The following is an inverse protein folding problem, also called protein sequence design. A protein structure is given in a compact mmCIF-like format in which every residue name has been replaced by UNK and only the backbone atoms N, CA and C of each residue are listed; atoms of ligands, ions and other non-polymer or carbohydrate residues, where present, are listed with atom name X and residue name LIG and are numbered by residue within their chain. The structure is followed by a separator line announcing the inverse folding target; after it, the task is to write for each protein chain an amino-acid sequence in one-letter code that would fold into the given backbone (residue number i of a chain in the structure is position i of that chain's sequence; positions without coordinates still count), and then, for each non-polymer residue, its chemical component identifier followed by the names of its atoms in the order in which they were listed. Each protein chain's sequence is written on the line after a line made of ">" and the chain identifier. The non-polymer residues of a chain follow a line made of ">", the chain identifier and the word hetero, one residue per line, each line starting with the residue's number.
data_IF_151551738128
#
_entry.id   IF_151551738128
#
_cell.length_a   1.000
_cell.length_b   1.000
_cell.length_c   1.000
_cell.angle_alpha   90.00
_cell.angle_beta   90.00
_cell.angle_gamma   90.00
#
_symmetry.space_group_name_H-M   'P 1'
#
loop_
_entity.id
_entity.type
_entity.pdbx_description
1 polymer ?
#
# COMPACT_ATOMS: atom_id res chain seq x y z
N UNK A 1 -15.48 -7.46 -22.38
CA UNK A 1 -14.45 -8.49 -22.86
C UNK A 1 -12.81 -8.22 -21.32
N UNK A 2 -12.43 -8.62 -20.40
CA UNK A 2 -11.87 -8.92 -19.68
C UNK A 2 -10.66 -8.87 -20.03
N UNK A 3 -9.66 -9.09 -20.86
CA UNK A 3 -8.08 -8.68 -21.21
C UNK A 3 -7.67 -8.80 -19.44
N UNK A 4 -6.91 -9.22 -19.59
CA UNK A 4 -6.27 -10.29 -17.97
C UNK A 4 -5.08 -8.76 -17.32
N UNK A 5 -5.39 -8.53 -16.83
CA UNK A 5 -3.99 -7.11 -16.57
C UNK A 5 -2.69 -7.55 -16.22
N UNK A 6 -2.36 -6.67 -16.94
CA UNK A 6 -0.54 -7.23 -17.17
C UNK A 6 0.32 -6.60 -15.56
N UNK A 7 0.47 -7.18 -14.76
CA UNK A 7 0.87 -6.84 -13.68
C UNK A 7 2.16 -6.61 -13.61
N UNK A 8 3.22 -6.83 -14.74
CA UNK A 8 4.43 -6.64 -14.90
C UNK A 8 5.07 -5.50 -15.57
N UNK A 9 3.89 -4.85 -16.03
CA UNK A 9 3.96 -3.36 -16.16
C UNK A 9 3.75 -2.28 -15.35
N UNK A 10 3.36 -2.90 -14.24
CA UNK A 10 3.37 -1.80 -12.63
C UNK A 10 4.68 -0.47 -12.41
N UNK A 11 4.59 0.54 -12.25
CA UNK A 11 5.33 1.28 -12.09
C UNK A 11 4.93 2.48 -10.34
N UNK A 12 5.61 2.41 -10.36
CA UNK A 12 5.76 3.54 -8.73
C UNK A 12 5.05 4.87 -9.98
N UNK A 13 4.31 5.54 -9.18
CA UNK A 13 3.79 6.86 -9.39
C UNK A 13 4.07 7.69 -8.30
N UNK A 14 3.31 7.60 -6.98
CA UNK A 14 3.89 8.60 -5.73
C UNK A 14 3.69 8.00 -4.11
N UNK A 15 4.22 8.58 -3.48
CA UNK A 15 4.50 8.16 -1.78
C UNK A 15 4.01 9.38 -1.53
N UNK A 16 2.44 8.98 -0.45
CA UNK A 16 1.71 10.06 0.02
C UNK A 16 2.03 10.33 1.45
N UNK A 17 2.08 10.80 2.45
CA UNK A 17 1.90 10.87 4.08
C UNK A 17 0.24 11.02 4.48
N UNK A 18 -0.38 11.49 3.42
CA UNK A 18 -1.89 11.12 3.61
C UNK A 18 -2.88 11.14 2.41
N UNK A 19 -3.95 10.88 2.27
CA UNK A 19 -5.31 10.75 1.18
C UNK A 19 -5.42 12.02 0.50
N UNK A 20 -5.00 13.43 1.12
CA UNK A 20 -4.69 14.48 0.34
C UNK A 20 -3.98 14.90 -0.51
N UNK A 21 -2.26 14.11 -0.30
CA UNK A 21 -1.54 13.99 -1.06
C UNK A 21 -1.10 12.91 -2.65
N UNK A 22 -2.36 11.91 -2.40
CA UNK A 22 -2.58 10.88 -3.46
C UNK A 22 -3.18 11.81 -4.63
N UNK A 23 -2.80 11.27 -6.03
CA UNK A 23 -3.40 11.60 -6.90
C UNK A 23 -5.12 11.46 -7.11
N UNK A 24 -5.85 12.11 -8.13
CA UNK A 24 -6.99 12.57 -8.04
C UNK A 24 -7.82 10.60 -7.65
N UNK A 25 -9.29 10.78 -6.81
CA UNK A 25 -9.71 9.84 -6.50
C UNK A 25 -10.98 8.97 -7.72
N UNK A 26 -9.85 8.40 -8.45
CA UNK A 26 -10.68 8.08 -9.78
C UNK A 26 -10.16 6.49 -9.87
N UNK A 27 -10.89 5.66 -10.65
CA UNK A 27 -10.31 4.23 -11.15
C UNK A 27 -10.40 3.31 -10.05
N UNK A 28 -9.68 2.27 -9.74
CA UNK A 28 -9.70 1.08 -9.25
C UNK A 28 -8.30 1.28 -8.27
N UNK A 29 -8.84 1.06 -7.35
CA UNK A 29 -7.72 0.78 -5.95
C UNK A 29 -7.61 -0.44 -5.55
N UNK A 30 -6.85 -1.10 -5.21
CA UNK A 30 -6.58 -2.54 -4.25
C UNK A 30 -5.12 -1.90 -3.12
N UNK A 31 -5.67 -1.92 -1.82
CA UNK A 31 -5.09 -1.65 -0.98
C UNK A 31 -4.72 -2.91 -0.19
N UNK A 32 -2.89 -2.68 0.10
CA UNK A 32 -2.38 -4.10 1.11
C UNK A 32 -2.05 -3.53 2.37
N UNK A 33 -2.54 -3.68 3.24
CA UNK A 33 -2.64 -3.96 4.34
C UNK A 33 -1.94 -4.89 5.69
N UNK A 34 -1.47 -4.37 6.53
CA UNK A 34 -1.06 -5.56 7.24
C UNK A 34 0.33 -5.16 8.16
N UNK A 35 0.62 -5.78 9.36
CA UNK A 35 1.65 -5.25 10.43
C UNK A 35 2.90 -5.21 9.59
N UNK A 36 3.68 -4.33 10.38
CA UNK A 36 5.07 -4.00 9.95
C UNK A 36 6.22 -5.34 9.83
N UNK A 37 6.65 -5.49 8.83
CA UNK A 37 7.04 -6.95 8.57
C UNK A 37 6.23 -7.88 7.83
N UNK A 38 4.96 -8.28 7.87
CA UNK A 38 3.92 -8.76 7.74
C UNK A 38 4.27 -9.21 6.23
N UNK A 39 4.86 -8.75 5.47
CA UNK A 39 5.48 -9.40 3.98
C UNK A 39 4.67 -7.97 2.78
N UNK A 40 3.86 -7.67 3.09
CA UNK A 40 3.51 -6.40 2.03
C UNK A 40 4.25 -6.07 1.10
N UNK A 41 5.40 -5.42 1.06
CA UNK A 41 6.63 -5.22 -0.46
C UNK A 41 6.55 -6.18 -0.86
N UNK A 42 6.74 -7.63 -0.64
CA UNK A 42 7.48 -8.20 -0.57
C UNK A 42 6.36 -9.25 -1.52
N UNK A 43 5.60 -9.21 -1.47
CA UNK A 43 3.98 -9.35 -1.92
C UNK A 43 3.77 -8.77 -3.09
N UNK A 44 3.89 -7.68 -3.07
CA UNK A 44 3.93 -6.47 -4.34
C UNK A 44 5.08 -6.92 -5.83
N UNK A 45 5.51 -7.00 -4.80
CA UNK A 45 7.37 -7.62 -5.68
C UNK A 45 6.68 -8.63 -6.67
N UNK A 46 6.41 -10.18 -5.93
CA UNK A 46 6.27 -11.36 -6.20
C UNK A 46 4.57 -11.01 -7.74
N UNK A 47 3.72 -10.40 -6.92
CA UNK A 47 2.88 -10.32 -8.15
C UNK A 47 3.34 -9.90 -8.86
N UNK A 48 4.16 -8.82 -9.00
CA UNK A 48 3.88 -7.54 -10.42
C UNK A 48 5.64 -8.23 -10.92
N UNK A 49 5.99 -9.78 -10.63
CA UNK A 49 7.82 -10.36 -10.95
C UNK A 49 8.25 -9.07 -11.05
N UNK A 50 8.98 -7.96 -10.61
CA UNK A 50 9.18 -7.18 -10.02
C UNK A 50 10.47 -7.02 -8.93
N UNK A 51 11.66 -6.95 -8.95
CA UNK A 51 12.14 -7.85 -7.40
C UNK A 51 12.46 -6.13 -6.49
N UNK A 52 12.06 -4.97 -7.52
CA UNK A 52 12.19 -3.88 -6.47
C UNK A 52 11.55 -2.60 -6.68
N UNK A 53 10.12 -2.64 -6.84
CA UNK A 53 9.01 -1.80 -7.38
C UNK A 53 9.07 -1.47 -5.71
N UNK A 54 8.56 -2.57 -4.82
CA UNK A 54 8.25 -1.97 -3.55
C UNK A 54 9.55 -2.08 -2.98
N UNK A 55 9.49 -1.16 -2.27
CA UNK A 55 11.17 -1.05 -1.21
C UNK A 55 10.64 -2.49 -0.23
N UNK A 56 12.02 -3.23 -0.08
CA UNK A 56 11.60 -3.97 0.93
C UNK A 56 12.99 -4.12 2.22
N UNK A 57 12.51 -4.25 3.07
CA UNK A 57 13.27 -3.92 4.42
C UNK A 57 12.86 -4.74 5.57
N UNK A 58 14.37 -5.50 6.29
CA UNK A 58 13.46 -6.31 7.49
C UNK A 58 13.47 -5.03 8.79
N UNK A 59 14.28 -4.44 8.57
CA UNK A 59 13.98 -2.55 9.48
C UNK A 59 12.66 -2.25 9.56
N UNK A 60 11.72 -2.80 10.93
CA UNK A 60 10.59 -2.63 10.72
C UNK A 60 10.24 -0.24 10.57
N UNK A 61 9.17 0.06 10.28
CA UNK A 61 8.60 1.11 10.13
C UNK A 61 9.21 1.65 9.17
N UNK A 62 9.93 1.34 8.13
CA UNK A 62 10.43 1.47 6.79
C UNK A 62 9.81 2.42 5.81
N UNK A 63 8.22 1.70 5.88
CA UNK A 63 7.06 2.23 5.24
C UNK A 63 6.18 3.36 6.16
N UNK A 64 6.42 4.64 5.71
CA UNK A 64 5.30 5.20 6.61
C UNK A 64 4.81 6.20 5.93
N UNK A 65 4.61 6.19 4.43
CA UNK A 65 4.41 6.56 3.53
C UNK A 65 2.87 5.83 2.53
N UNK A 66 1.93 6.24 1.96
CA UNK A 66 1.08 5.73 1.61
C UNK A 66 1.60 5.33 -0.59
N UNK A 67 2.37 4.05 -0.55
CA UNK A 67 2.87 4.12 -1.77
C UNK A 67 1.62 3.97 -2.66
N UNK A 68 1.56 4.07 -4.07
CA UNK A 68 0.40 4.09 -5.35
C UNK A 68 1.64 3.62 -6.28
N UNK A 69 0.98 2.65 -6.51
CA UNK A 69 1.86 1.54 -7.94
C UNK A 69 0.33 1.47 -9.31
N UNK A 70 0.82 2.30 -10.12
CA UNK A 70 0.01 1.82 -11.26
C UNK A 70 0.40 0.59 -12.43
N UNK A 71 -0.86 0.04 -11.82
CA UNK A 71 -1.04 -1.34 -13.05
C UNK A 71 -0.92 -1.02 -14.39
N UNK A 72 -2.00 -0.49 -14.78
CA UNK A 72 -2.99 0.08 -16.09
C UNK A 72 -3.51 1.32 -16.00
N UNK A 73 -3.72 2.05 -16.88
CA UNK A 73 -4.38 3.22 -16.80
C UNK A 73 -5.81 3.02 -15.48
N UNK A 74 -6.29 3.76 -14.56
CA UNK A 74 -7.01 3.86 -13.59
C UNK A 74 -7.14 2.30 -12.94
N UNK A 75 -5.85 1.35 -12.89
CA UNK A 75 -5.90 0.62 -12.12
C UNK A 75 -4.53 0.46 -11.06
N UNK A 76 -4.65 0.68 -9.83
CA UNK A 76 -3.72 1.04 -9.07
C UNK A 76 -3.28 0.10 -7.69
N UNK A 77 -2.49 -0.42 -7.66
CA UNK A 77 -1.85 -0.98 -6.21
C UNK A 77 -1.45 0.12 -5.09
N UNK A 78 -2.08 -0.22 -4.29
CA UNK A 78 -1.74 0.60 -2.76
C UNK A 78 -1.05 -0.23 -1.50
N UNK A 79 0.20 0.47 -1.65
CA UNK A 79 1.25 -0.13 -0.21
C UNK A 79 1.08 0.77 1.13
N UNK A 80 -0.10 0.69 1.96
CA UNK A 80 -0.53 1.26 3.32
C UNK A 80 0.41 1.02 4.37
N UNK A 81 1.09 2.04 5.04
CA UNK A 81 1.89 1.83 6.02
C UNK A 81 1.89 0.68 6.92
N UNK A 82 2.77 -0.07 7.25
CA UNK A 82 2.46 -1.09 7.79
C UNK A 82 1.84 -0.80 9.77
N UNK A 83 1.52 -1.42 10.39
CA UNK A 83 0.51 -1.12 11.61
C UNK A 83 1.47 -1.76 12.65
N UNK A 84 1.57 -1.69 14.08
CA UNK A 84 1.73 -2.42 15.22
C UNK A 84 3.48 -2.61 15.40
N UNK A 85 4.10 -1.55 15.27
CA UNK A 85 5.52 -1.63 15.54
C UNK A 85 5.48 -1.09 17.04
N UNK A 86 6.24 -1.80 17.60
CA UNK A 86 6.94 -1.53 19.31
C UNK A 86 7.04 -0.43 19.69
N UNK A 87 8.35 0.36 18.90
CA UNK A 87 9.09 1.14 19.45
C UNK A 87 8.79 2.27 18.06
N UNK A 88 8.10 2.49 17.43
CA UNK A 88 7.74 4.09 17.46
C UNK A 88 7.21 4.92 18.32
N UNK A 89 7.31 6.20 18.44
CA UNK A 89 6.59 7.34 18.48
C UNK A 89 5.20 7.21 19.09
N UNK A 90 4.51 7.20 20.30
CA UNK A 90 2.75 7.36 20.40
C UNK A 90 2.19 7.91 19.14
N UNK A 91 2.94 9.64 18.62
CA UNK A 91 2.30 10.23 17.81
C UNK A 91 2.22 9.54 16.44
N UNK A 92 3.31 9.19 16.11
CA UNK A 92 3.00 8.15 14.70
C UNK A 92 2.14 6.92 14.66
N UNK A 93 2.16 6.50 16.06
CA UNK A 93 0.83 5.16 16.01
C UNK A 93 -0.02 5.81 15.41
N UNK A 94 -0.47 6.88 16.11
CA UNK A 94 -1.60 7.89 16.03
C UNK A 94 -1.55 8.44 14.89
N UNK A 95 -1.06 8.69 13.91
CA UNK A 95 -0.71 9.48 12.81
C UNK A 95 -0.97 7.99 11.88
N UNK A 96 -0.75 7.06 11.84
CA UNK A 96 -0.54 6.13 11.40
C UNK A 96 -2.01 5.42 11.23
N UNK A 97 -2.94 4.95 12.74
CA UNK A 97 -4.29 4.75 12.34
C UNK A 97 -5.48 5.84 11.86
N UNK A 98 -5.35 6.73 12.17
CA UNK A 98 -5.94 8.14 11.63
C UNK A 98 -5.37 7.90 9.73
N UNK A 99 -4.68 8.12 9.29
CA UNK A 99 -3.90 7.78 7.66
C UNK A 99 -4.68 6.45 7.44
N UNK A 100 -4.51 5.41 7.81
CA UNK A 100 -5.51 3.90 7.98
C UNK A 100 -6.95 4.17 7.43
N UNK A 101 -7.34 4.78 8.69
CA UNK A 101 -8.91 4.97 9.14
C UNK A 101 -9.16 5.70 8.15
N UNK A 102 -8.92 6.82 7.59
CA UNK A 102 -9.44 7.83 6.32
C UNK A 102 -9.03 7.55 5.21
N UNK A 103 -8.35 6.51 5.05
CA UNK A 103 -8.30 5.97 3.23
C UNK A 103 -9.27 4.91 3.34
N UNK A 104 -9.71 3.76 4.54
CA UNK A 104 -10.33 3.10 4.33
C UNK A 104 -11.55 3.20 3.84
N UNK A 105 -12.00 4.64 4.87
CA UNK A 105 -13.39 5.82 4.72
C UNK A 105 -13.79 6.75 3.91
N UNK A 106 -12.54 7.27 3.06
CA UNK A 106 -12.81 8.14 2.28
C UNK A 106 -12.04 8.15 1.07
N UNK A 107 -11.74 6.81 0.48
CA UNK A 107 -10.87 6.79 -0.66
C UNK A 107 -11.90 5.60 -1.51
N UNK A 108 -12.76 6.58 -2.32
CA UNK A 108 -13.82 6.21 -2.88
C UNK A 108 -13.79 5.15 -3.89
N UNK A 109 -12.49 5.06 -4.55
CA UNK A 109 -11.54 4.24 -5.60
C UNK A 109 -11.47 3.30 -5.33
N UNK A 110 -11.35 2.64 -3.90
CA UNK A 110 -10.88 1.92 -3.08
C UNK A 110 -11.59 0.30 -3.43
N UNK A 111 -11.33 -0.80 -4.23
CA UNK A 111 -12.48 -1.11 -4.52
C UNK A 111 -12.05 -2.76 -3.61
N UNK A 112 -10.79 -2.93 -3.24
CA UNK A 112 -10.39 -4.25 -2.80
C UNK A 112 -9.08 -3.84 -1.37
N UNK A 113 -9.27 -5.00 -0.51
CA UNK A 113 -8.05 -4.65 0.52
C UNK A 113 -7.70 -6.26 0.70
N UNK A 114 -6.27 -6.15 0.46
CA UNK A 114 -5.27 -7.80 1.34
C UNK A 114 -4.91 -7.33 2.23
N UNK A 115 -5.25 -8.08 3.08
CA UNK A 115 -4.95 -8.10 4.56
C UNK A 115 -3.71 -9.51 4.95
N UNK A 116 -2.46 -8.87 4.92
CA UNK A 116 -1.47 -10.22 5.18
C UNK A 116 -1.08 -10.13 6.93
N UNK A 117 -1.05 -11.32 7.06
CA UNK A 117 -1.11 -11.51 8.36
C UNK A 117 -0.02 -12.75 8.58
N UNK A 118 1.10 -12.36 9.41
CA UNK A 118 1.64 -13.81 9.82
C UNK A 118 1.39 -14.89 10.43
N UNK A 119 1.38 -16.02 9.81
CA UNK A 119 0.62 -17.07 10.73
C UNK A 119 1.25 -17.29 11.39
N UNK A 120 2.31 -16.98 11.98
CA UNK A 120 3.20 -17.48 13.48
C UNK A 120 2.68 -16.95 14.27
#
# INVERSE_FOLDING_TARGET
>A
MNQPLNYRKTHFITSAPDIRHLPQDSGVEIAFAGRSNAGKSSALNRITEQKSLARTSKTPGRTQLINMFEVESGCNLIDLPGYGFAQVPLEMKIKWQKSLGEYLQKRECLAGLVVLMDIR
#
